data_IF_494672179929
#
_entry.id   IF_494672179929
#
_cell.length_a   1.000
_cell.length_b   1.000
_cell.length_c   1.000
_cell.angle_alpha   90.00
_cell.angle_beta   90.00
_cell.angle_gamma   90.00
#
_symmetry.space_group_name_H-M   'P 1'
#
loop_
_entity.id
_entity.type
_entity.pdbx_description
1 polymer ?
#
# COMPACT_ATOMS: atom_id res chain seq x y z
N UNK A 1 23.04 7.17 30.29
CA UNK A 1 22.85 7.81 28.61
C UNK A 1 21.12 8.41 29.52
N UNK A 2 21.37 9.68 30.04
CA UNK A 2 20.31 10.33 30.33
C UNK A 2 20.69 11.80 30.37
N UNK A 3 21.39 12.40 29.00
CA UNK A 3 21.24 13.92 29.26
C UNK A 3 21.78 14.48 27.57
N UNK A 4 20.58 13.97 27.06
CA UNK A 4 20.93 14.81 25.10
C UNK A 4 19.35 15.60 25.33
N UNK A 5 18.39 15.70 26.37
CA UNK A 5 17.49 16.39 25.86
C UNK A 5 16.85 17.50 26.47
N UNK A 6 17.85 18.22 27.43
CA UNK A 6 17.28 19.06 28.15
C UNK A 6 17.43 20.34 27.67
N UNK A 7 19.06 20.12 26.68
CA UNK A 7 19.85 21.00 26.08
C UNK A 7 19.19 21.97 25.28
N UNK A 8 18.10 21.43 24.08
CA UNK A 8 17.81 21.45 23.22
C UNK A 8 16.18 22.63 23.53
N UNK A 9 15.75 22.31 24.77
CA UNK A 9 14.29 23.31 25.69
C UNK A 9 14.64 24.50 25.95
N UNK A 10 15.82 24.83 26.16
CA UNK A 10 16.48 26.04 27.18
C UNK A 10 16.72 27.17 25.71
N UNK A 11 17.04 26.74 24.71
CA UNK A 11 17.53 27.92 23.22
C UNK A 11 16.16 28.45 23.29
N UNK A 12 14.79 28.32 23.23
CA UNK A 12 13.57 28.61 22.52
C UNK A 12 12.81 30.03 23.38
N UNK A 13 13.61 29.52 25.03
CA UNK A 13 12.99 30.45 25.65
C UNK A 13 13.85 31.82 25.90
N UNK A 14 14.42 32.40 25.04
CA UNK A 14 15.44 32.95 25.08
C UNK A 14 15.06 34.42 23.88
N UNK A 15 14.76 34.54 23.46
CA UNK A 15 14.28 35.13 21.96
C UNK A 15 12.71 36.43 22.26
N UNK A 16 11.92 35.37 23.71
CA UNK A 16 10.54 35.95 23.38
C UNK A 16 10.90 37.67 24.30
N UNK A 17 12.32 37.79 24.59
CA UNK A 17 11.97 38.75 25.89
C UNK A 17 13.06 39.88 25.83
N UNK A 18 12.82 40.52 24.96
CA UNK A 18 12.72 42.05 24.72
C UNK A 18 11.68 43.24 25.00
N UNK A 19 11.77 43.85 25.91
CA UNK A 19 10.71 44.97 25.44
C UNK A 19 10.80 46.14 24.69
N UNK A 20 9.70 46.60 24.33
CA UNK A 20 9.83 47.97 23.84
C UNK A 20 10.66 48.71 22.80
N UNK A 21 10.00 48.69 21.61
CA UNK A 21 10.16 49.96 20.40
C UNK A 21 8.99 50.00 19.66
N UNK A 22 8.21 51.46 19.72
CA UNK A 22 7.44 51.74 19.32
C UNK A 22 8.29 52.25 18.11
N UNK A 23 7.81 51.52 16.74
CA UNK A 23 8.05 51.81 15.51
C UNK A 23 6.89 51.38 14.56
N UNK A 24 6.47 52.77 14.23
CA UNK A 24 4.84 52.61 12.84
C UNK A 24 5.78 52.22 11.58
N UNK A 25 5.16 51.00 11.02
CA UNK A 25 5.35 50.67 9.77
C UNK A 25 4.50 51.57 9.32
N UNK A 26 4.57 52.13 7.96
CA UNK A 26 3.46 52.54 7.24
C UNK A 26 2.68 51.83 6.75
N UNK A 27 1.55 50.88 6.51
CA UNK A 27 0.84 50.09 5.76
C UNK A 27 1.24 50.90 3.86
N UNK A 28 2.22 50.07 3.30
CA UNK A 28 1.85 50.05 1.92
C UNK A 28 1.09 49.16 1.32
N UNK A 29 -0.41 50.16 0.98
CA UNK A 29 -1.54 49.72 0.40
C UNK A 29 -0.79 49.14 -1.47
N UNK A 30 -0.55 47.66 -1.39
CA UNK A 30 -0.01 47.81 -2.92
C UNK A 30 -1.85 47.42 -3.64
N UNK A 31 -1.92 48.77 -4.06
CA UNK A 31 -3.08 48.99 -4.98
C UNK A 31 -2.65 48.38 -6.15
N UNK A 32 -3.09 46.73 -6.42
CA UNK A 32 -3.09 46.09 -7.41
C UNK A 32 -3.76 46.49 -8.51
N UNK A 33 -3.88 47.28 -9.73
CA UNK A 33 -4.57 47.23 -10.38
C UNK A 33 -4.63 46.26 -11.31
N UNK A 34 -5.99 45.55 -11.16
CA UNK A 34 -7.00 44.57 -12.11
C UNK A 34 -7.15 45.77 -13.17
N UNK A 35 -6.09 44.97 -13.94
CA UNK A 35 -6.11 45.40 -15.66
C UNK A 35 -7.23 44.33 -15.45
N UNK A 36 -9.30 44.75 -16.69
CA UNK A 36 -10.11 43.83 -17.11
C UNK A 36 -9.49 43.79 -18.11
N UNK A 37 -8.68 42.30 -18.81
CA UNK A 37 -8.59 41.90 -19.76
C UNK A 37 -9.63 41.39 -19.84
N UNK A 38 -10.33 41.68 -21.34
CA UNK A 38 -11.34 40.90 -21.92
C UNK A 38 -11.44 39.74 -21.75
N UNK A 39 -11.66 38.94 -21.08
CA UNK A 39 -11.75 37.23 -20.79
C UNK A 39 -12.28 36.89 -22.12
N UNK A 40 -11.51 36.52 -23.08
CA UNK A 40 -11.81 35.59 -24.27
C UNK A 40 -12.05 34.72 -23.55
N UNK A 41 -13.60 34.50 -23.93
CA UNK A 41 -13.61 33.12 -23.41
C UNK A 41 -13.21 31.74 -24.46
N UNK A 42 -11.93 31.53 -24.48
CA UNK A 42 -11.21 30.21 -24.85
C UNK A 42 -12.53 28.84 -24.16
N UNK A 43 -13.55 28.52 -24.33
CA UNK A 43 -14.16 27.53 -23.90
C UNK A 43 -13.55 26.37 -24.87
N UNK A 44 -12.11 26.07 -24.25
CA UNK A 44 -11.70 24.96 -24.43
C UNK A 44 -12.01 24.04 -23.59
N UNK A 45 -12.98 23.53 -23.72
CA UNK A 45 -13.92 22.19 -23.43
C UNK A 45 -12.12 21.19 -23.43
N UNK A 46 -11.58 21.25 -22.66
CA UNK A 46 -10.98 19.75 -22.27
C UNK A 46 -12.03 18.80 -21.73
N UNK A 47 -11.59 18.09 -23.08
CA UNK A 47 -12.88 16.87 -22.78
C UNK A 47 -11.96 15.91 -22.27
N UNK A 48 -12.02 15.57 -20.77
CA UNK A 48 -11.86 15.15 -19.40
C UNK A 48 -11.71 13.65 -20.91
N UNK A 49 -10.94 12.84 -21.17
CA UNK A 49 -10.03 11.66 -21.93
C UNK A 49 -10.64 10.71 -20.45
N UNK A 50 -11.80 10.83 -20.48
CA UNK A 50 -12.41 9.55 -19.49
C UNK A 50 -12.60 8.23 -20.24
N UNK A 51 -12.01 6.95 -19.39
CA UNK A 51 -12.19 5.74 -20.17
C UNK A 51 -13.82 5.08 -21.14
N UNK A 52 -14.29 5.01 -21.56
CA UNK A 52 -15.59 4.80 -22.03
C UNK A 52 -16.26 3.57 -21.40
N UNK A 53 -15.05 2.26 -20.49
CA UNK A 53 -15.64 1.44 -19.94
C UNK A 53 -14.59 1.68 -18.36
N UNK A 54 -15.77 1.45 -17.46
CA UNK A 54 -15.42 1.77 -16.14
C UNK A 54 -15.77 0.09 -15.32
N UNK A 55 -14.90 -0.01 -14.61
CA UNK A 55 -15.15 -1.02 -13.84
C UNK A 55 -15.99 -1.32 -12.86
N UNK A 56 -16.34 -2.38 -12.47
CA UNK A 56 -17.36 -2.29 -11.16
C UNK A 56 -16.73 -1.90 -9.77
N UNK A 57 -16.99 -1.07 -8.91
CA UNK A 57 -16.45 -0.57 -7.69
C UNK A 57 -16.34 -1.76 -7.01
N UNK A 58 -15.51 -2.49 -6.53
CA UNK A 58 -15.43 -3.59 -5.37
C UNK A 58 -14.71 -3.31 -4.54
N UNK A 59 -14.26 -2.05 -4.12
CA UNK A 59 -13.36 -1.47 -3.59
C UNK A 59 -14.50 -0.85 -2.47
N UNK A 60 -15.92 -0.99 -2.38
CA UNK A 60 -16.83 -1.08 -1.55
C UNK A 60 -17.31 -2.02 -1.13
N UNK A 61 -17.06 -2.91 -1.04
CA UNK A 61 -17.19 -4.11 -0.89
C UNK A 61 -16.97 -4.60 0.30
N UNK A 62 -18.32 -4.95 1.24
CA UNK A 62 -17.37 -5.23 2.41
C UNK A 62 -16.82 -6.67 3.02
N UNK A 63 -15.82 -6.80 4.11
CA UNK A 63 -14.60 -7.92 3.80
C UNK A 63 -15.49 -9.06 4.18
N UNK A 64 -17.00 -9.21 5.54
CA UNK A 64 -17.59 -10.64 4.97
C UNK A 64 -17.77 -11.27 3.60
N UNK A 65 -18.00 -10.28 2.60
CA UNK A 65 -18.53 -10.59 1.61
C UNK A 65 -18.12 -11.10 0.10
N UNK A 66 -16.48 -10.26 0.23
CA UNK A 66 -15.56 -10.40 -0.73
C UNK A 66 -15.16 -11.88 -1.18
N UNK A 67 -15.08 -12.51 -0.24
CA UNK A 67 -14.54 -14.13 -0.24
C UNK A 67 -15.81 -14.49 -0.69
N UNK A 68 -17.07 -14.42 -1.00
CA UNK A 68 -18.19 -14.93 -1.50
C UNK A 68 -18.70 -14.74 -3.09
N UNK A 69 -18.08 -13.73 -3.58
CA UNK A 69 -18.25 -13.14 -4.42
C UNK A 69 -16.93 -14.18 -5.55
N UNK A 70 -17.68 -14.54 -7.12
CA UNK A 70 -17.00 -15.53 -7.84
C UNK A 70 -17.48 -15.12 -9.24
N UNK A 71 -16.86 -15.42 -10.19
CA UNK A 71 -17.33 -15.88 -11.77
C UNK A 71 -16.14 -15.05 -12.21
N UNK A 72 -16.82 -14.80 -13.69
CA UNK A 72 -15.63 -14.14 -15.10
C UNK A 72 -15.52 -12.40 -14.24
N UNK A 73 -16.92 -12.11 -14.21
CA UNK A 73 -16.83 -10.46 -14.21
C UNK A 73 -16.31 -10.03 -12.81
N UNK A 74 -16.36 -10.48 -11.78
CA UNK A 74 -15.68 -10.36 -10.33
C UNK A 74 -14.13 -10.26 -10.32
N UNK A 75 -13.56 -11.59 -11.49
CA UNK A 75 -12.38 -12.17 -11.08
C UNK A 75 -11.46 -11.61 -11.99
N UNK A 76 -12.10 -10.85 -13.17
CA UNK A 76 -11.48 -10.47 -14.39
C UNK A 76 -11.17 -8.97 -13.51
N UNK A 77 -11.75 -8.62 -12.56
CA UNK A 77 -11.83 -6.82 -12.09
C UNK A 77 -10.76 -6.97 -11.06
N UNK A 78 -9.77 -6.01 -11.53
CA UNK A 78 -8.45 -5.92 -10.78
C UNK A 78 -8.95 -4.77 -9.36
N UNK A 79 -10.24 -4.78 -9.08
CA UNK A 79 -10.73 -3.80 -7.91
C UNK A 79 -10.99 -5.23 -6.76
N UNK A 80 -11.56 -6.02 -7.43
CA UNK A 80 -11.92 -7.49 -6.95
C UNK A 80 -10.70 -7.93 -6.16
N UNK A 81 -9.60 -8.10 -6.66
CA UNK A 81 -8.21 -8.67 -6.36
C UNK A 81 -7.50 -7.60 -5.22
N UNK A 82 -7.45 -6.41 -5.32
CA UNK A 82 -7.00 -4.89 -4.41
C UNK A 82 -8.05 -4.89 -3.23
N UNK A 83 -9.18 -5.05 -3.13
CA UNK A 83 -10.23 -5.30 -2.15
C UNK A 83 -10.05 -6.69 -1.36
N UNK A 84 -9.92 -7.50 -2.08
CA UNK A 84 -8.95 -9.22 -1.21
C UNK A 84 -7.86 -8.72 -0.77
N UNK A 85 -7.48 -8.00 -0.95
CA UNK A 85 -5.65 -8.06 -0.63
C UNK A 85 -5.99 -6.93 0.64
N UNK A 86 -6.70 -6.32 0.74
CA UNK A 86 -7.12 -5.15 1.51
C UNK A 86 -7.72 -6.00 2.99
N UNK A 87 -8.52 -7.01 2.66
CA UNK A 87 -9.33 -7.39 3.27
C UNK A 87 -8.55 -8.68 4.46
N UNK A 88 -8.06 -9.56 4.04
CA UNK A 88 -7.10 -10.25 3.94
C UNK A 88 -6.27 -10.01 5.04
N UNK A 89 -5.58 -8.45 4.77
CA UNK A 89 -4.41 -8.08 6.32
C UNK A 89 -5.36 -8.02 7.56
N UNK A 90 -6.96 -7.71 7.02
CA UNK A 90 -7.10 -7.47 8.50
C UNK A 90 -7.84 -8.40 9.23
N UNK A 91 -7.68 -9.76 8.50
CA UNK A 91 -8.18 -11.05 8.85
C UNK A 91 -7.00 -11.56 10.32
N UNK A 92 -7.55 -12.19 11.49
CA UNK A 92 -6.49 -12.59 12.41
C UNK A 92 -6.19 -14.45 11.50
N UNK A 93 -4.75 -14.89 11.60
CA UNK A 93 -4.52 -14.79 11.29
C UNK A 93 -4.70 -16.94 11.06
N UNK A 94 -5.30 -17.17 12.24
CA UNK A 94 -6.13 -18.54 12.38
C UNK A 94 -7.64 -18.35 11.03
N UNK A 95 -8.10 -17.63 11.23
CA UNK A 95 -9.03 -17.19 10.27
C UNK A 95 -8.80 -17.11 9.15
N UNK A 96 -7.91 -16.66 8.62
CA UNK A 96 -7.05 -16.33 7.16
C UNK A 96 -6.68 -17.84 6.55
N UNK A 97 -5.76 -18.86 7.68
CA UNK A 97 -5.84 -19.86 7.19
C UNK A 97 -6.90 -20.68 7.23
N UNK A 98 -7.66 -20.76 7.68
CA UNK A 98 -9.23 -21.44 7.52
C UNK A 98 -10.01 -21.20 6.70
N UNK A 99 -9.76 -20.03 6.12
CA UNK A 99 -10.66 -19.38 4.56
C UNK A 99 -9.54 -20.21 3.64
N UNK A 100 -8.51 -20.21 3.57
CA UNK A 100 -7.74 -20.52 2.93
C UNK A 100 -7.14 -21.89 2.34
N UNK A 101 -7.37 -23.49 3.66
CA UNK A 101 -7.83 -24.43 3.50
C UNK A 101 -8.95 -24.77 3.05
N UNK A 102 -9.88 -23.63 2.40
CA UNK A 102 -11.46 -24.33 1.86
C UNK A 102 -10.98 -24.40 0.62
N UNK A 103 -9.68 -23.59 -0.32
CA UNK A 103 -9.83 -23.11 -1.81
C UNK A 103 -9.06 -24.46 -2.10
N UNK A 104 -9.27 -24.94 -3.23
CA UNK A 104 -8.41 -25.91 -3.98
C UNK A 104 -7.19 -25.06 -4.83
N UNK A 105 -6.04 -25.89 -4.92
CA UNK A 105 -5.33 -24.61 -5.74
C UNK A 105 -5.49 -25.00 -7.50
N UNK A 106 -6.23 -25.90 -8.06
CA UNK A 106 -6.55 -26.47 -9.57
C UNK A 106 -6.46 -24.94 -10.34
N UNK A 107 -6.40 -23.70 -9.68
CA UNK A 107 -7.30 -22.95 -11.06
C UNK A 107 -6.50 -21.07 -10.15
N UNK A 108 -6.12 -20.43 -11.08
CA UNK A 108 -5.48 -19.63 -11.01
C UNK A 108 -6.03 -18.68 -9.92
N UNK A 109 -7.68 -18.84 -10.09
CA UNK A 109 -8.72 -17.40 -9.00
C UNK A 109 -8.33 -18.32 -7.58
N UNK A 110 -8.80 -19.80 -7.34
CA UNK A 110 -8.09 -20.37 -5.99
C UNK A 110 -6.97 -20.10 -5.25
N UNK A 111 -5.99 -20.52 -6.29
CA UNK A 111 -4.54 -20.40 -6.09
C UNK A 111 -4.33 -18.89 -5.35
N UNK A 112 -4.85 -17.56 -6.24
CA UNK A 112 -4.36 -16.70 -5.84
C UNK A 112 -5.52 -16.23 -4.73
N UNK A 113 -6.52 -16.41 -4.61
CA UNK A 113 -7.47 -16.40 -3.34
C UNK A 113 -6.55 -16.81 -2.12
N UNK A 114 -6.10 -18.02 -2.16
CA UNK A 114 -5.61 -19.05 -1.13
C UNK A 114 -3.81 -17.95 -0.74
N UNK A 115 -3.63 -17.72 -1.98
CA UNK A 115 -1.76 -17.09 -1.48
C UNK A 115 -2.28 -15.41 -1.07
N UNK A 116 -3.22 -15.05 -1.29
CA UNK A 116 -3.49 -13.56 -0.40
C UNK A 116 -3.93 -13.67 0.99
N UNK A 117 -5.20 -14.66 0.92
CA UNK A 117 -5.32 -14.89 2.86
C UNK A 117 -4.17 -15.37 3.35
N UNK A 118 -3.07 -16.60 2.92
CA UNK A 118 -1.51 -16.69 3.48
C UNK A 118 -0.76 -15.35 3.64
N UNK A 119 -0.53 -14.77 2.82
CA UNK A 119 0.06 -14.08 3.13
C UNK A 119 0.86 -12.82 3.89
N UNK A 120 -0.55 -13.01 5.22
CA UNK A 120 -0.10 -11.65 6.44
C UNK A 120 -0.78 -13.23 7.82
N UNK A 121 -0.75 -14.61 7.66
CA UNK A 121 -1.73 -15.47 8.10
C UNK A 121 -0.19 -16.13 8.86
N UNK A 122 0.84 -15.48 9.07
CA UNK A 122 1.86 -15.80 9.88
C UNK A 122 2.88 -16.74 9.61
N UNK A 123 3.09 -17.31 8.24
CA UNK A 123 3.48 -17.99 7.38
C UNK A 123 4.82 -18.28 7.37
N UNK A 124 6.19 -19.29 7.22
CA UNK A 124 7.03 -19.35 7.20
C UNK A 124 7.28 -18.92 6.23
N UNK A 125 9.07 -18.83 5.95
CA UNK A 125 9.63 -18.41 4.31
C UNK A 125 9.53 -19.72 3.47
N UNK A 126 9.55 -21.21 3.79
CA UNK A 126 9.29 -21.74 3.11
C UNK A 126 7.74 -21.87 2.74
N UNK A 127 6.52 -21.83 3.29
CA UNK A 127 5.12 -21.70 3.29
C UNK A 127 4.82 -20.52 1.82
N UNK A 128 5.74 -19.37 2.01
CA UNK A 128 5.71 -18.30 1.66
C UNK A 128 5.86 -18.72 -0.13
N UNK A 129 7.28 -19.09 0.01
CA UNK A 129 8.25 -19.61 -0.87
C UNK A 129 7.21 -20.26 -2.23
N UNK A 130 6.60 -21.84 -1.35
CA UNK A 130 5.62 -22.31 -1.71
C UNK A 130 4.69 -22.00 -2.35
N UNK A 131 4.09 -20.59 -1.71
CA UNK A 131 2.68 -20.46 -2.48
C UNK A 131 3.19 -18.99 -3.55
N UNK A 132 4.61 -18.69 -3.70
CA UNK A 132 4.56 -17.56 -5.06
C UNK A 132 5.10 -18.41 -5.71
N UNK A 133 5.80 -19.70 -5.52
CA UNK A 133 5.59 -20.68 -6.86
C UNK A 133 4.45 -21.27 -7.54
N UNK A 134 3.74 -21.86 -6.54
CA UNK A 134 2.75 -22.23 -7.08
C UNK A 134 1.67 -21.33 -7.97
N UNK A 135 1.81 -20.06 -7.78
CA UNK A 135 1.11 -19.20 -8.19
C UNK A 135 2.19 -18.48 -9.33
N UNK A 136 3.18 -18.56 -9.72
CA UNK A 136 3.85 -18.82 -10.92
C UNK A 136 3.71 -19.84 -11.76
N UNK A 137 3.33 -20.46 -11.79
CA UNK A 137 2.64 -21.74 -12.55
C UNK A 137 1.41 -21.17 -13.20
N UNK A 138 0.76 -20.59 -12.79
CA UNK A 138 -0.55 -19.40 -13.57
C UNK A 138 -0.52 -18.65 -14.26
N UNK A 139 0.84 -17.54 -13.76
CA UNK A 139 0.75 -16.32 -14.61
C UNK A 139 0.69 -16.18 -15.73
N UNK A 140 0.27 -17.76 -16.78
CA UNK A 140 0.02 -17.25 -18.53
C UNK A 140 -1.30 -17.55 -18.29
N UNK A 141 -2.22 -17.49 -17.24
CA UNK A 141 -3.76 -17.40 -17.63
C UNK A 141 -3.99 -16.66 -16.90
N UNK A 142 -3.40 -15.84 -16.34
CA UNK A 142 -4.17 -14.30 -15.87
C UNK A 142 -4.66 -13.27 -16.63
N UNK A 143 -5.93 -12.81 -16.68
CA UNK A 143 -6.64 -11.86 -17.61
C UNK A 143 -5.64 -10.78 -16.90
N UNK A 144 -5.12 -9.90 -18.65
CA UNK A 144 -4.16 -9.00 -18.33
C UNK A 144 -4.53 -8.00 -17.32
N UNK A 145 -6.21 -7.54 -17.24
CA UNK A 145 -6.03 -6.69 -16.27
C UNK A 145 -6.15 -6.62 -15.14
N UNK A 146 -5.93 -8.25 -14.46
CA UNK A 146 -5.75 -8.56 -13.07
C UNK A 146 -3.67 -8.73 -12.79
N UNK A 147 -3.16 -9.04 -13.90
CA UNK A 147 -1.90 -9.07 -14.35
C UNK A 147 -0.92 -8.13 -13.52
N UNK A 148 -1.35 -7.01 -13.61
CA UNK A 148 -0.53 -5.91 -12.61
C UNK A 148 -0.41 -5.74 -10.91
N UNK A 149 -2.13 -6.53 -10.71
CA UNK A 149 -2.11 -6.23 -8.97
C UNK A 149 -1.45 -7.45 -8.59
N UNK A 150 -1.35 -8.91 -9.49
CA UNK A 150 -0.65 -9.63 -8.96
C UNK A 150 0.88 -10.02 -9.53
N UNK A 151 1.40 -8.81 -10.02
CA UNK A 151 2.54 -8.88 -9.94
C UNK A 151 3.41 -7.61 -8.52
N UNK A 152 2.38 -6.85 -8.42
CA UNK A 152 2.60 -5.98 -6.96
C UNK A 152 2.81 -7.07 -6.05
N UNK A 153 2.01 -7.89 -5.82
CA UNK A 153 1.53 -8.58 -4.92
C UNK A 153 2.93 -9.61 -4.81
N UNK A 154 3.02 -10.35 -5.44
CA UNK A 154 4.11 -11.31 -6.10
C UNK A 154 5.37 -10.35 -5.44
N UNK A 155 6.00 -9.10 -5.97
CA UNK A 155 7.09 -8.41 -5.89
C UNK A 155 6.81 -8.27 -4.16
N UNK A 156 5.82 -7.70 -3.82
CA UNK A 156 5.97 -8.03 -2.07
C UNK A 156 6.10 -8.73 -1.32
N UNK A 157 5.88 -10.16 -2.02
CA UNK A 157 6.17 -10.97 -1.19
C UNK A 157 7.77 -11.67 -1.51
N UNK A 158 8.22 -11.55 -2.43
CA UNK A 158 9.33 -12.05 -2.79
C UNK A 158 10.02 -10.79 -2.11
N UNK A 159 9.76 -10.01 -1.68
CA UNK A 159 10.60 -8.94 -0.75
C UNK A 159 10.56 -9.29 0.65
N UNK A 160 9.80 -9.61 0.90
CA UNK A 160 9.54 -10.88 2.62
C UNK A 160 10.69 -11.50 2.63
N UNK A 161 10.74 -12.68 1.38
CA UNK A 161 11.51 -13.42 1.52
C UNK A 161 12.83 -13.40 1.83
N UNK A 162 13.57 -12.39 0.60
CA UNK A 162 14.80 -11.75 0.55
C UNK A 162 15.44 -11.08 2.15
N UNK A 163 14.12 -10.28 2.59
CA UNK A 163 13.79 -9.98 4.10
C UNK A 163 14.22 -10.61 5.06
N UNK A 164 13.54 -12.36 4.75
CA UNK A 164 14.01 -12.96 5.60
C UNK A 164 15.04 -13.58 5.79
N UNK A 165 15.60 -14.20 4.50
CA UNK A 165 17.18 -14.59 4.04
C UNK A 165 17.94 -13.89 4.65
N UNK A 166 17.92 -12.46 4.38
CA UNK A 166 18.76 -11.34 5.24
C UNK A 166 19.17 -10.97 6.56
N UNK A 167 17.92 -11.56 7.38
CA UNK A 167 17.62 -11.51 8.75
C UNK A 167 18.45 -12.90 9.36
N UNK A 168 18.10 -13.98 8.48
CA UNK A 168 19.01 -15.06 9.22
C UNK A 168 20.41 -14.92 9.07
N UNK A 169 20.71 -14.56 7.90
CA UNK A 169 22.34 -13.85 7.61
C UNK A 169 23.00 -13.75 8.38
N UNK A 170 22.21 -12.17 8.72
CA UNK A 170 22.59 -11.69 9.94
C UNK A 170 23.08 -12.01 11.73
N UNK A 171 21.85 -13.05 11.95
CA UNK A 171 21.83 -13.56 13.07
C UNK A 171 22.45 -14.76 13.02
N UNK A 172 23.06 -15.29 12.11
CA UNK A 172 24.36 -16.12 12.00
C UNK A 172 25.72 -15.59 12.32
N UNK A 173 25.39 -14.26 11.59
CA UNK A 173 26.76 -14.00 12.05
C UNK A 173 27.29 -12.93 13.15
N UNK A 174 26.16 -12.86 13.70
CA UNK A 174 26.66 -11.91 15.53
C UNK A 174 26.51 -13.92 16.23
N UNK A 175 25.82 -14.73 15.81
CA UNK A 175 26.52 -15.83 16.81
C UNK A 175 27.84 -16.94 16.38
N UNK A 176 28.13 -16.42 15.10
CA UNK A 176 29.58 -16.74 14.95
C UNK A 176 30.49 -15.58 15.59
N UNK A 177 30.25 -14.40 15.91
CA UNK A 177 31.37 -13.87 16.39
C UNK A 177 31.25 -13.47 17.82
N UNK A 178 29.73 -13.27 19.06
CA UNK A 178 29.64 -14.22 20.08
C UNK A 178 30.28 -15.12 20.83
N UNK A 179 31.02 -16.12 19.51
CA UNK A 179 31.55 -17.42 20.16
C UNK A 179 32.88 -17.67 20.02
N UNK A 180 33.63 -16.71 19.25
CA UNK A 180 35.24 -16.51 19.49
C UNK A 180 35.25 -15.23 20.85
#
# INVERSE_FOLDING_TARGET
LVSMSHVFFRAIRAVFSSKAGRLSLPCLVLAGCVSHAPQSAISGKQEDKWPDNQLADFLSTRCEDIWNLSGHDVENNPLFWLRGIDCAQRLAPVDARMKAAMLDEDTWQDAFKRGILLADAKITPVERRANVTRLDTFVINLPAQVRPVYQLWRDGQTLQLQLSEERSRYSKLQQSTDSE
#
